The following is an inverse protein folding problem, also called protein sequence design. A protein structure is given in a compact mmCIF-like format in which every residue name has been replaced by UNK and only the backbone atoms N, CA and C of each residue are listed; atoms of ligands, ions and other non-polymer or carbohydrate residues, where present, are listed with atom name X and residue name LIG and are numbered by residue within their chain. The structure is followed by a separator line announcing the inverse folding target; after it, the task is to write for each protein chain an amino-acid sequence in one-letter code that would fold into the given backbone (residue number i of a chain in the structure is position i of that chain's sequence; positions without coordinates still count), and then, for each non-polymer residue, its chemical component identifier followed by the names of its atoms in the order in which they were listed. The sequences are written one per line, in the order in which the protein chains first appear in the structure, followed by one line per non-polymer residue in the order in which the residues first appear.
data_IF_003705431447
#
_entry.id   IF_003705431447
#
_cell.length_a   1.000
_cell.length_b   1.000
_cell.length_c   1.000
_cell.angle_alpha   90.00
_cell.angle_beta   90.00
_cell.angle_gamma   90.00
#
_symmetry.space_group_name_H-M   'P 1'
#
loop_
_entity.id
_entity.type
_entity.pdbx_description
1 polymer ?
#
# COMPACT_ATOMS: atom_id res chain seq x y z
N UNK A 1 16.55 -3.88 19.99
CA UNK A 1 15.56 -3.95 18.48
C UNK A 1 14.33 -4.51 19.43
N UNK A 2 13.01 -3.85 19.34
CA UNK A 2 11.68 -4.12 19.52
C UNK A 2 11.17 -4.98 18.55
N UNK A 3 10.76 -6.29 18.62
CA UNK A 3 10.49 -6.46 17.22
C UNK A 3 9.17 -6.31 17.32
N UNK A 4 8.40 -6.20 15.79
CA UNK A 4 7.22 -5.28 15.73
C UNK A 4 6.35 -6.69 15.90
N UNK A 5 5.54 -6.54 16.55
CA UNK A 5 4.72 -7.39 16.95
C UNK A 5 2.97 -6.96 15.84
N UNK A 6 3.30 -7.44 14.53
CA UNK A 6 2.29 -7.43 13.39
C UNK A 6 1.12 -8.60 13.52
N UNK A 7 0.16 -8.29 14.14
CA UNK A 7 -1.18 -9.17 13.82
C UNK A 7 -1.79 -9.24 13.08
N UNK A 8 -2.10 -8.63 12.03
CA UNK A 8 -2.29 -8.08 10.92
C UNK A 8 -1.77 -8.54 9.66
N UNK A 9 -2.09 -9.28 8.87
CA UNK A 9 -1.36 -9.07 7.53
C UNK A 9 -2.25 -8.58 6.32
N UNK A 10 -1.94 -7.97 5.79
CA UNK A 10 -3.16 -6.79 5.00
C UNK A 10 -3.01 -7.18 3.21
N UNK A 11 -2.78 -8.01 2.52
CA UNK A 11 -2.68 -8.17 1.06
C UNK A 11 -3.57 -7.37 0.00
N UNK A 12 -2.90 -6.88 -0.80
CA UNK A 12 -3.28 -6.18 -1.90
C UNK A 12 -2.46 -6.50 -2.87
N UNK A 13 -3.08 -6.51 -4.38
CA UNK A 13 -2.22 -6.50 -5.58
C UNK A 13 -1.65 -5.12 -5.95
N UNK A 14 -2.53 -3.98 -5.33
CA UNK A 14 -2.43 -2.84 -5.41
C UNK A 14 -2.03 -1.76 -3.69
N UNK A 15 -1.14 -0.90 -3.62
CA UNK A 15 -1.28 -0.14 -2.58
C UNK A 15 -1.28 1.65 -3.22
N UNK A 16 -1.59 2.09 -2.84
CA UNK A 16 -1.10 3.80 -3.05
C UNK A 16 -0.54 4.46 -2.07
N UNK A 17 0.50 4.51 -1.59
CA UNK A 17 1.11 4.80 -0.34
C UNK A 17 1.68 6.42 -0.86
N UNK A 18 1.99 6.52 -1.66
CA UNK A 18 2.90 7.64 -2.88
C UNK A 18 2.68 7.74 -4.01
N UNK A 19 2.34 8.89 -4.83
CA UNK A 19 2.21 8.40 -6.33
C UNK A 19 3.58 8.45 -7.22
N UNK A 20 4.22 8.54 -6.70
CA UNK A 20 6.22 7.90 -7.22
C UNK A 20 6.26 6.55 -6.83
N UNK A 21 5.70 5.93 -6.08
CA UNK A 21 5.82 4.14 -5.72
C UNK A 21 4.90 3.76 -7.61
N UNK A 22 5.66 2.54 -7.70
CA UNK A 22 4.91 1.77 -9.16
C UNK A 22 4.00 0.41 -8.20
N UNK A 23 3.04 0.66 -7.22
CA UNK A 23 2.56 -0.28 -6.48
C UNK A 23 1.10 0.13 -6.87
N UNK A 24 0.44 0.97 -7.43
CA UNK A 24 -1.22 1.01 -7.61
C UNK A 24 -0.91 1.65 -9.37
N UNK A 25 -2.42 1.45 -9.73
CA UNK A 25 -2.78 2.83 -11.12
C UNK A 25 -4.44 2.85 -10.85
N UNK A 26 -5.03 2.90 -9.96
CA UNK A 26 -6.36 3.16 -9.96
C UNK A 26 -7.42 2.89 -8.25
N UNK A 27 -8.45 3.02 -8.44
CA UNK A 27 -9.23 2.85 -7.17
C UNK A 27 -8.50 2.04 -6.24
N UNK A 28 -8.41 0.54 -5.92
CA UNK A 28 -8.07 -0.41 -5.84
C UNK A 28 -6.94 0.03 -4.51
N UNK A 29 -6.11 0.40 -5.50
CA UNK A 29 -4.25 1.02 -4.61
C UNK A 29 -4.45 2.26 -3.95
N UNK A 30 -5.77 3.20 -4.50
CA UNK A 30 -6.03 4.35 -3.46
C UNK A 30 -6.70 4.09 -1.81
N UNK A 31 -7.83 2.93 -2.29
CA UNK A 31 -8.74 2.46 -1.46
C UNK A 31 -8.03 1.77 -0.30
N UNK A 32 -7.08 0.93 -0.76
CA UNK A 32 -6.57 0.53 0.10
C UNK A 32 -4.74 1.39 0.73
N UNK A 33 -4.67 2.44 0.28
CA UNK A 33 -3.67 3.35 1.20
C UNK A 33 -4.45 4.01 1.99
N UNK A 34 -6.00 4.28 1.59
CA UNK A 34 -6.78 4.54 2.89
C UNK A 34 -6.88 4.06 3.61
N UNK A 35 -6.82 2.76 3.73
CA UNK A 35 -7.22 1.73 4.74
C UNK A 35 -5.83 1.45 5.68
N UNK A 36 -5.01 1.69 4.85
CA UNK A 36 -3.57 1.45 5.81
C UNK A 36 -3.73 2.73 6.27
N UNK A 37 -3.71 3.86 6.11
CA UNK A 37 -3.89 5.05 6.77
C UNK A 37 -4.81 5.35 7.68
N UNK A 38 -5.87 4.31 7.86
CA UNK A 38 -6.74 4.50 8.97
C UNK A 38 -6.25 3.69 10.36
N UNK A 39 -6.21 2.53 9.20
CA UNK A 39 -5.49 1.65 10.75
C UNK A 39 -4.35 2.28 10.85
N UNK A 40 -3.32 3.04 10.71
CA UNK A 40 -1.99 3.59 11.32
C UNK A 40 -2.97 4.61 12.21
N UNK A 41 -3.70 5.18 11.78
CA UNK A 41 -4.11 6.53 12.94
C UNK A 41 -4.55 6.05 14.00
N UNK A 42 -5.43 4.20 13.89
CA UNK A 42 -6.05 3.68 15.00
C UNK A 42 -5.12 3.01 15.65
N UNK A 43 -4.03 3.22 15.28
CA UNK A 43 -2.62 2.87 16.12
C UNK A 43 -2.64 0.68 15.60
N UNK A 44 -3.21 0.46 15.03
CA UNK A 44 -3.29 -1.03 14.41
C UNK A 44 -1.97 -1.83 14.17
N UNK A 45 -1.85 -2.73 14.84
CA UNK A 45 -0.48 -3.36 14.91
C UNK A 45 -0.91 -4.66 13.21
N UNK A 46 -0.46 -3.70 12.17
CA UNK A 46 -1.32 -3.67 10.46
C UNK A 46 0.22 -3.54 9.59
N UNK A 47 0.79 -5.02 9.40
CA UNK A 47 1.53 -5.16 7.76
C UNK A 47 0.85 -5.46 6.58
N UNK A 48 1.03 -4.05 6.07
CA UNK A 48 0.99 -4.05 4.57
C UNK A 48 1.66 -4.74 3.67
N UNK A 49 1.43 -5.62 2.65
CA UNK A 49 2.17 -6.57 1.69
C UNK A 49 1.45 -6.31 -0.08
N UNK A 50 2.01 -6.22 -0.44
CA UNK A 50 2.22 -6.12 -1.85
C UNK A 50 3.22 -5.82 -2.90
N UNK A 51 2.76 -5.98 -4.45
CA UNK A 51 3.78 -6.25 -5.38
C UNK A 51 4.62 -4.57 -5.79
N UNK A 52 5.77 -4.64 -5.48
CA UNK A 52 6.63 -3.70 -6.59
C UNK A 52 6.61 -4.30 -7.84
N UNK A 53 6.07 -3.79 -8.48
CA UNK A 53 6.14 -3.61 -10.23
C UNK A 53 7.52 -2.88 -10.34
N UNK A 54 7.67 -4.15 -11.40
CA UNK A 54 8.88 -3.19 -12.01
C UNK A 54 8.81 -2.14 -13.17
N UNK A 55 7.81 -2.25 -14.17
CA UNK A 55 7.62 -1.43 -14.72
C UNK A 55 6.56 -0.48 -14.49
N UNK A 56 5.93 0.16 -13.37
CA UNK A 56 4.60 0.73 -12.58
C UNK A 56 3.88 0.02 -13.81
N UNK A 57 2.38 0.88 -13.47
CA UNK A 57 1.15 0.83 -14.51
C UNK A 57 1.26 1.35 -15.77
N UNK A 58 1.58 2.23 -16.72
CA UNK A 58 2.00 3.14 -17.38
C UNK A 58 2.15 4.49 -17.56
N UNK A 59 3.11 5.15 -18.50
CA UNK A 59 3.40 6.63 -19.00
C UNK A 59 2.86 6.75 -20.03
N UNK A 60 1.43 7.57 -19.32
CA UNK A 60 1.18 8.70 -20.57
C UNK A 60 1.41 9.59 -20.72
N UNK A 61 1.90 9.76 -22.38
CA UNK A 61 2.41 10.73 -23.42
C UNK A 61 1.35 11.79 -23.96
N UNK A 62 1.18 12.65 -24.57
CA UNK A 62 0.41 13.25 -25.71
C UNK A 62 1.41 13.61 -26.23
#
# INVERSE_FOLDING_TARGET
MTAFDYKIAYFSAEIGISSSLPTYSGGLGVLAGDHIKAAADEGLPLCAITLLYKEGYFKQRI
#
